data_IF_807773740212
#
_entry.id   IF_807773740212
#
_cell.length_a   1.000
_cell.length_b   1.000
_cell.length_c   1.000
_cell.angle_alpha   90.00
_cell.angle_beta   90.00
_cell.angle_gamma   90.00
#
_symmetry.space_group_name_H-M   'P 1'
#
loop_
_entity.id
_entity.type
_entity.pdbx_description
1 polymer ?
#
# COMPACT_ATOMS: atom_id res chain seq x y z
N UNK A 1 4.44 -13.10 -6.39
CA UNK A 1 3.49 -12.73 -6.02
C UNK A 1 3.34 -11.80 -4.91
N UNK A 2 3.12 -11.03 -4.26
CA UNK A 2 2.97 -10.47 -2.91
C UNK A 2 1.11 -10.71 -2.54
N UNK A 3 1.28 -11.51 -1.49
CA UNK A 3 0.06 -11.96 -0.78
C UNK A 3 -0.31 -10.73 -0.32
N UNK A 4 -1.88 -10.32 -0.47
CA UNK A 4 -2.28 -9.12 0.63
C UNK A 4 -2.57 -9.73 1.80
N UNK A 5 -1.80 -9.55 2.78
CA UNK A 5 -2.45 -9.41 3.80
C UNK A 5 -3.69 -8.86 4.68
N UNK A 6 -5.25 -9.55 4.64
CA UNK A 6 -6.27 -9.18 5.55
C UNK A 6 -6.18 -8.40 6.50
N UNK A 7 -7.00 -7.74 6.66
CA UNK A 7 -7.44 -6.30 7.15
C UNK A 7 -7.80 -6.75 8.34
N UNK A 8 -8.38 -8.15 8.86
CA UNK A 8 -8.47 -8.68 9.80
C UNK A 8 -7.17 -8.98 10.78
N UNK A 9 -6.14 -9.80 9.55
CA UNK A 9 -5.03 -10.32 9.99
C UNK A 9 -3.82 -9.17 10.78
N UNK A 10 -3.86 -8.19 9.88
CA UNK A 10 -3.45 -6.62 10.65
C UNK A 10 -3.90 -6.44 11.75
N UNK A 11 -5.02 -6.12 11.90
CA UNK A 11 -5.47 -5.88 13.28
C UNK A 11 -5.01 -6.86 14.64
N UNK A 12 -5.18 -8.13 13.89
CA UNK A 12 -4.66 -9.24 15.11
C UNK A 12 -3.35 -8.97 15.53
N UNK A 13 -2.46 -8.43 14.66
CA UNK A 13 -0.81 -8.44 14.98
C UNK A 13 -0.85 -7.00 15.73
N UNK A 14 -1.64 -5.85 15.72
CA UNK A 14 -1.43 -4.64 16.83
C UNK A 14 -2.15 -4.95 18.02
N UNK A 15 -3.22 -5.50 17.97
CA UNK A 15 -4.07 -5.98 19.38
C UNK A 15 -3.72 -7.15 20.07
N UNK A 16 -2.61 -8.08 19.22
CA UNK A 16 -2.15 -9.28 20.38
C UNK A 16 -1.08 -8.62 21.30
N UNK A 17 -1.54 -8.96 22.47
CA UNK A 17 -0.03 -9.00 23.67
C UNK A 17 1.37 -9.66 23.28
N UNK A 18 2.25 -9.55 23.68
CA UNK A 18 3.22 -10.44 23.22
C UNK A 18 3.89 -10.89 24.36
N UNK A 19 3.44 -10.47 25.68
CA UNK A 19 3.79 -11.65 26.74
C UNK A 19 3.03 -12.79 26.24
N UNK A 20 4.06 -13.87 26.52
CA UNK A 20 3.72 -15.44 26.44
C UNK A 20 3.23 -16.17 24.54
N UNK A 21 3.79 -14.65 24.06
CA UNK A 21 3.47 -14.94 22.28
C UNK A 21 4.65 -15.24 21.47
N UNK A 22 4.52 -16.82 20.87
CA UNK A 22 5.15 -17.16 20.61
C UNK A 22 4.83 -16.56 19.02
N UNK A 23 5.38 -15.34 18.47
CA UNK A 23 5.67 -14.80 17.18
C UNK A 23 6.17 -15.60 15.56
N UNK A 24 6.81 -16.57 16.23
CA UNK A 24 7.07 -17.28 14.73
C UNK A 24 6.07 -17.89 14.50
N UNK A 25 5.05 -19.12 15.76
CA UNK A 25 4.16 -19.36 15.32
C UNK A 25 3.10 -18.72 14.41
N UNK A 26 3.02 -17.67 15.66
CA UNK A 26 1.58 -16.50 15.28
C UNK A 26 1.83 -16.29 13.67
N UNK A 27 3.02 -16.18 12.91
CA UNK A 27 3.18 -15.30 11.85
C UNK A 27 2.71 -17.11 10.65
N UNK A 28 3.21 -17.74 11.26
CA UNK A 28 3.01 -19.21 9.92
C UNK A 28 1.42 -19.54 10.08
N UNK A 29 1.09 -18.85 11.23
CA UNK A 29 -0.62 -19.31 11.00
C UNK A 29 -1.61 -18.48 10.49
N UNK A 30 -0.79 -17.17 10.64
CA UNK A 30 -1.49 -16.13 9.57
C UNK A 30 -0.69 -16.14 8.66
N UNK A 31 0.00 -16.65 7.96
CA UNK A 31 0.98 -16.88 6.63
C UNK A 31 1.58 -15.37 6.19
N UNK A 32 2.10 -14.69 7.40
CA UNK A 32 2.63 -13.71 7.25
C UNK A 32 4.33 -13.66 7.69
N UNK A 33 5.31 -12.64 7.16
CA UNK A 33 6.30 -12.52 8.18
C UNK A 33 6.57 -12.25 9.06
N UNK A 34 7.37 -12.29 10.44
CA UNK A 34 8.04 -11.88 11.41
C UNK A 34 8.53 -10.33 11.43
N UNK A 35 9.03 -9.92 9.96
CA UNK A 35 9.49 -9.05 9.62
C UNK A 35 7.99 -8.34 9.44
N UNK A 36 7.15 -8.35 9.00
CA UNK A 36 5.73 -7.69 8.78
C UNK A 36 5.60 -7.21 9.94
N UNK A 37 5.22 -8.64 10.69
CA UNK A 37 4.38 -8.04 12.22
C UNK A 37 5.24 -7.29 12.88
N UNK A 38 7.05 -7.11 13.24
CA UNK A 38 7.09 -6.07 13.42
C UNK A 38 7.03 -4.45 13.06
N UNK A 39 7.63 -4.56 11.88
CA UNK A 39 7.10 -3.16 10.72
C UNK A 39 5.78 -2.83 10.64
N UNK A 40 4.58 -3.82 11.19
CA UNK A 40 3.47 -3.05 11.43
C UNK A 40 3.04 -2.78 12.48
N UNK A 41 3.92 -3.47 13.41
CA UNK A 41 3.38 -2.56 14.95
C UNK A 41 4.30 -1.58 15.05
N UNK A 42 5.62 -1.54 14.58
CA UNK A 42 6.14 -0.08 14.62
C UNK A 42 5.60 1.39 14.07
N UNK A 43 5.15 1.03 12.76
CA UNK A 43 4.88 2.05 12.03
C UNK A 43 3.07 2.12 12.66
N UNK A 44 2.17 1.28 13.49
CA UNK A 44 0.67 1.52 14.24
C UNK A 44 1.51 2.40 15.51
N UNK A 45 2.67 2.39 15.92
CA UNK A 45 2.88 2.73 17.26
C UNK A 45 3.90 4.33 16.58
N UNK A 46 3.99 4.88 15.59
CA UNK A 46 3.53 6.01 14.91
C UNK A 46 2.65 6.79 14.40
N UNK A 47 1.56 6.24 13.22
CA UNK A 47 1.03 6.56 12.61
C UNK A 47 -0.72 6.16 13.37
N UNK A 48 -0.91 4.92 14.06
CA UNK A 48 -2.02 4.55 14.76
C UNK A 48 -2.77 3.92 13.48
N UNK A 49 -4.31 3.99 13.43
CA UNK A 49 -5.00 3.23 12.57
C UNK A 49 -4.57 3.71 11.05
N UNK A 50 -3.51 4.06 10.58
CA UNK A 50 -3.40 4.67 9.59
C UNK A 50 -2.71 3.59 9.01
N UNK A 51 -1.83 2.87 9.96
CA UNK A 51 -1.02 1.74 9.66
C UNK A 51 -1.60 0.64 9.05
N UNK A 52 -2.36 0.28 9.40
CA UNK A 52 -3.42 -0.53 8.83
C UNK A 52 -3.82 -0.80 7.37
N UNK A 53 -3.63 0.06 6.95
CA UNK A 53 -4.87 0.10 5.62
C UNK A 53 -3.11 -0.30 4.48
N UNK A 54 -3.10 -0.71 3.57
CA UNK A 54 -2.07 -0.76 2.89
C UNK A 54 -1.98 0.11 2.17
N UNK A 55 -0.38 0.14 2.12
CA UNK A 55 0.50 1.12 1.14
C UNK A 55 0.46 1.22 0.05
N UNK A 56 0.39 2.26 -1.04
CA UNK A 56 0.63 2.46 -2.32
C UNK A 56 1.92 1.53 -2.87
N UNK A 57 1.87 0.39 -3.89
CA UNK A 57 2.83 -0.13 -4.27
C UNK A 57 3.47 0.07 -5.22
N UNK A 58 2.50 0.89 -6.03
CA UNK A 58 3.16 2.13 -6.82
C UNK A 58 4.87 2.27 -7.26
N UNK A 59 5.07 2.37 -8.10
CA UNK A 59 6.92 2.87 -7.96
C UNK A 59 6.72 3.89 -7.80
N UNK A 60 7.44 4.63 -7.00
CA UNK A 60 7.59 6.56 -6.37
C UNK A 60 8.27 7.24 -7.61
N UNK A 61 8.85 6.54 -8.33
CA UNK A 61 9.63 6.90 -9.34
C UNK A 61 9.83 6.40 -10.96
N UNK A 62 8.92 6.42 -12.05
CA UNK A 62 8.87 5.92 -13.01
C UNK A 62 10.12 6.22 -14.13
N UNK A 63 11.11 5.95 -14.73
CA UNK A 63 12.31 6.32 -15.68
C UNK A 63 11.74 7.15 -17.25
N UNK A 64 10.79 6.18 -17.14
CA UNK A 64 10.09 6.85 -18.66
C UNK A 64 8.17 7.54 -18.47
N UNK A 65 8.47 8.22 -17.70
CA UNK A 65 7.40 8.96 -17.01
C UNK A 65 6.92 9.97 -17.92
N UNK A 66 5.66 10.16 -18.71
CA UNK A 66 5.55 11.06 -19.77
C UNK A 66 5.75 12.30 -19.16
N UNK A 67 6.11 13.58 -18.99
CA UNK A 67 6.17 14.72 -18.70
C UNK A 67 4.48 15.26 -18.60
N UNK A 68 4.36 15.72 -17.53
CA UNK A 68 2.88 16.32 -17.35
C UNK A 68 2.31 17.42 -18.45
N UNK A 69 3.19 18.02 -19.01
CA UNK A 69 3.22 18.69 -19.83
C UNK A 69 2.72 18.59 -21.60
N UNK A 70 3.27 17.05 -21.45
CA UNK A 70 3.20 15.94 -22.83
C UNK A 70 1.06 15.99 -22.40
N UNK A 71 0.92 15.35 -21.65
CA UNK A 71 -0.71 14.78 -21.06
C UNK A 71 -1.24 16.05 -21.18
N UNK A 72 -0.72 17.96 -20.70
CA UNK A 72 -1.41 18.52 -21.01
C UNK A 72 -2.27 19.32 -22.58
N UNK A 73 -1.02 18.98 -23.36
CA UNK A 73 -0.83 19.06 -24.47
C UNK A 73 -1.89 17.96 -25.22
N UNK A 74 -2.21 17.27 -24.92
CA UNK A 74 -3.02 15.88 -25.33
C UNK A 74 -4.36 16.33 -24.88
N UNK A 75 -4.46 16.71 -23.92
CA UNK A 75 -5.76 17.02 -23.40
C UNK A 75 -6.59 18.48 -24.33
N UNK A 76 -5.51 19.58 -23.97
CA UNK A 76 -6.17 20.37 -24.88
C UNK A 76 -6.32 20.37 -26.70
N UNK A 77 -5.56 19.58 -27.03
CA UNK A 77 -5.66 19.02 -28.72
C UNK A 77 -7.20 18.48 -28.24
N UNK A 78 -7.40 17.19 -27.80
CA UNK A 78 -8.74 16.88 -27.38
C UNK A 78 -9.99 17.41 -27.28
N UNK A 79 -9.58 17.99 -26.69
CA UNK A 79 -10.93 19.13 -26.53
C UNK A 79 -11.06 20.12 -27.62
N UNK A 80 -10.17 20.79 -28.30
CA UNK A 80 -10.11 21.01 -29.71
C UNK A 80 -11.01 20.25 -30.80
N UNK A 81 -10.26 18.84 -30.83
CA UNK A 81 -11.04 17.90 -31.58
C UNK A 81 -12.57 17.64 -31.57
N UNK A 82 -12.83 17.67 -30.18
CA UNK A 82 -14.16 17.28 -29.68
C UNK A 82 -15.19 18.65 -30.11
N UNK A 83 -14.79 19.89 -29.87
CA UNK A 83 -15.29 21.19 -30.39
C UNK A 83 -15.07 21.29 -31.85
N UNK A 84 -14.44 20.60 -32.84
CA UNK A 84 -14.30 20.56 -33.74
C UNK A 84 -15.43 19.28 -34.74
N UNK A 85 -16.30 18.66 -33.78
CA UNK A 85 -16.90 17.52 -33.79
C UNK A 85 -16.24 15.78 -34.62
N UNK A 86 -15.06 16.33 -34.30
CA UNK A 86 -14.20 14.94 -34.68
C UNK A 86 -14.01 14.19 -33.89
#
# INVERSE_FOLDING_TARGET
MSREVPMSVRRLVVEVELDGLNVTRFCRDHGISTWFFYQLRKRYAIEGDTALEPRSRAARTVPNRTPDWVGDVVVELRKELDDAGL
#
